data_IF_866632550543
#
_entry.id   IF_866632550543
#
_cell.length_a   1.000
_cell.length_b   1.000
_cell.length_c   1.000
_cell.angle_alpha   90.00
_cell.angle_beta   90.00
_cell.angle_gamma   90.00
#
_symmetry.space_group_name_H-M   'P 1'
#
loop_
_entity.id
_entity.type
_entity.pdbx_description
1 polymer ?
#
# COMPACT_ATOMS: atom_id res chain seq x y z
N UNK A 1 -10.35 27.08 22.64
CA UNK A 1 -11.24 26.83 23.96
C UNK A 1 -10.66 25.20 24.26
N UNK A 2 -10.12 24.78 25.29
CA UNK A 2 -9.40 23.72 24.88
C UNK A 2 -10.82 22.99 26.39
N UNK A 3 -10.93 22.40 25.77
CA UNK A 3 -12.31 21.17 26.75
C UNK A 3 -11.06 20.59 27.56
N UNK A 4 -11.41 20.77 29.19
CA UNK A 4 -10.73 19.86 29.64
C UNK A 4 -11.00 18.23 29.73
N UNK A 5 -9.80 17.36 29.23
CA UNK A 5 -9.91 16.01 29.64
C UNK A 5 -11.03 15.41 30.25
N UNK A 6 -12.03 14.87 30.50
CA UNK A 6 -12.38 13.96 31.45
C UNK A 6 -11.87 13.19 30.70
N UNK A 7 -10.54 12.49 31.23
CA UNK A 7 -9.67 10.90 31.25
C UNK A 7 -10.78 9.91 31.97
N UNK A 8 -11.84 9.69 31.31
CA UNK A 8 -12.25 8.31 31.72
C UNK A 8 -11.32 6.86 31.24
N UNK A 9 -10.41 6.87 31.96
CA UNK A 9 -9.27 5.51 31.29
C UNK A 9 -9.65 4.43 31.99
N UNK A 10 -11.17 4.41 32.11
CA UNK A 10 -11.69 3.15 32.77
C UNK A 10 -12.65 2.36 31.88
N UNK A 11 -12.03 2.47 31.24
CA UNK A 11 -12.72 1.40 30.17
C UNK A 11 -12.44 -0.26 29.50
N UNK A 12 -10.67 0.04 30.01
CA UNK A 12 -10.02 -1.42 29.56
C UNK A 12 -9.00 -1.51 29.89
N UNK A 13 -8.50 -2.69 30.89
CA UNK A 13 -7.37 -2.50 31.44
C UNK A 13 -6.24 -2.43 30.45
N UNK A 14 -5.23 -2.10 31.16
CA UNK A 14 -3.50 -2.16 30.29
C UNK A 14 -3.48 -3.63 29.73
N UNK A 15 -3.65 -3.95 28.33
CA UNK A 15 -3.47 -4.83 27.64
C UNK A 15 -1.75 -5.71 27.73
N UNK A 16 -1.26 -6.55 28.42
CA UNK A 16 0.45 -6.72 28.52
C UNK A 16 0.37 -7.12 27.10
N UNK A 17 1.78 -6.75 27.07
CA UNK A 17 2.85 -6.94 25.59
C UNK A 17 2.60 -8.08 25.12
N UNK A 18 2.30 -9.48 25.51
CA UNK A 18 1.99 -10.90 24.83
C UNK A 18 1.35 -10.62 24.59
N UNK A 19 -0.44 -10.00 25.08
CA UNK A 19 -1.26 -10.33 24.56
C UNK A 19 -1.72 -9.43 23.49
N UNK A 20 -0.78 -8.22 23.36
CA UNK A 20 -0.58 -7.56 21.98
C UNK A 20 -0.53 -8.01 21.18
N UNK A 21 0.68 -8.73 21.36
CA UNK A 21 1.28 -9.63 20.10
C UNK A 21 0.60 -10.54 19.59
N UNK A 22 -0.28 -11.04 20.30
CA UNK A 22 -0.99 -12.34 20.11
C UNK A 22 -1.63 -11.84 19.43
N UNK A 23 -2.62 -10.62 19.43
CA UNK A 23 -3.68 -10.26 18.65
C UNK A 23 -3.39 -9.82 17.55
N UNK A 24 -1.82 -9.15 17.08
CA UNK A 24 -1.50 -8.91 16.05
C UNK A 24 -1.64 -10.54 15.42
N UNK A 25 -0.95 -11.31 15.77
CA UNK A 25 -0.56 -12.81 15.04
C UNK A 25 -1.98 -13.65 14.71
N UNK A 26 -2.80 -13.21 15.99
CA UNK A 26 -4.28 -14.25 15.14
C UNK A 26 -4.91 -13.25 13.82
N UNK A 27 -4.66 -11.50 13.84
CA UNK A 27 -5.17 -11.14 12.81
C UNK A 27 -4.56 -11.42 11.60
N UNK A 28 -3.36 -12.15 11.63
CA UNK A 28 -2.22 -12.04 10.50
C UNK A 28 -2.87 -13.45 9.80
N UNK A 29 -2.75 -14.60 11.31
CA UNK A 29 -3.00 -16.06 11.04
C UNK A 29 -4.57 -15.97 10.33
N UNK A 30 -5.60 -15.41 10.48
CA UNK A 30 -6.92 -15.07 10.00
C UNK A 30 -6.98 -14.43 8.53
N UNK A 31 -6.20 -14.02 7.94
CA UNK A 31 -5.69 -13.05 7.03
C UNK A 31 -5.21 -14.43 5.94
N UNK A 32 -4.27 -14.83 6.58
CA UNK A 32 -3.47 -15.59 5.89
C UNK A 32 -4.49 -17.14 5.82
N UNK A 33 -4.99 -17.54 6.68
CA UNK A 33 -6.27 -19.22 6.06
C UNK A 33 -7.64 -17.92 5.46
N UNK A 34 -8.17 -17.08 5.17
CA UNK A 34 -8.71 -16.20 4.17
C UNK A 34 -7.85 -17.00 3.22
N UNK A 35 -7.04 -15.94 3.17
CA UNK A 35 -6.11 -16.18 1.32
C UNK A 35 -5.92 -17.35 1.04
N UNK A 36 -5.63 -18.44 2.24
CA UNK A 36 -5.42 -20.09 1.74
C UNK A 36 -6.85 -20.44 1.21
N UNK A 37 -7.72 -20.81 1.87
CA UNK A 37 -9.22 -20.68 1.20
C UNK A 37 -9.78 -20.38 -0.31
N UNK A 38 -9.08 -19.14 -0.73
CA UNK A 38 -9.72 -18.18 -1.63
C UNK A 38 -8.68 -18.50 -3.31
N UNK A 39 -7.33 -18.36 -2.96
CA UNK A 39 -6.75 -18.64 -3.91
C UNK A 39 -5.36 -19.77 -3.66
N UNK A 40 -6.06 -20.71 -2.70
CA UNK A 40 -5.01 -22.39 -3.19
C UNK A 40 -3.59 -21.98 -2.19
N UNK A 41 -2.84 -23.31 -1.62
CA UNK A 41 -1.22 -22.80 -1.28
C UNK A 41 -0.64 -22.59 -2.79
N UNK A 42 -0.63 -23.28 -3.44
CA UNK A 42 0.22 -22.99 -5.05
C UNK A 42 0.04 -21.83 -5.81
N UNK A 43 -0.80 -20.93 -5.60
CA UNK A 43 -1.57 -19.83 -5.99
C UNK A 43 -0.49 -18.73 -5.23
N UNK A 44 -0.57 -18.54 -4.04
CA UNK A 44 0.08 -18.07 -3.33
C UNK A 44 1.38 -17.99 -3.14
N UNK A 45 1.88 -19.21 -3.37
CA UNK A 45 3.77 -19.66 -3.43
C UNK A 45 3.80 -19.27 -5.02
N UNK A 46 2.73 -18.39 -5.42
CA UNK A 46 3.41 -18.25 -7.40
C UNK A 46 3.82 -19.48 -8.03
N UNK A 47 3.10 -20.62 -8.12
CA UNK A 47 3.03 -21.85 -8.68
C UNK A 47 1.69 -21.99 -9.17
N UNK A 48 1.84 -23.03 -10.33
CA UNK A 48 0.91 -23.46 -10.95
C UNK A 48 0.06 -22.83 -11.98
N UNK A 49 -1.26 -23.40 -12.51
CA UNK A 49 -1.55 -23.39 -13.56
C UNK A 49 -2.51 -21.88 -13.47
N UNK A 50 -2.87 -21.32 -12.63
CA UNK A 50 -3.29 -20.46 -12.22
C UNK A 50 -2.70 -19.32 -12.73
N UNK A 51 -1.17 -18.79 -12.89
CA UNK A 51 -0.22 -18.16 -13.42
C UNK A 51 0.19 -18.43 -14.81
N UNK A 52 -0.13 -19.78 -15.57
CA UNK A 52 0.12 -20.07 -16.71
C UNK A 52 -0.50 -19.14 -17.76
N UNK A 53 -1.70 -19.38 -17.89
CA UNK A 53 -2.94 -18.69 -18.38
C UNK A 53 -3.97 -17.87 -17.78
N UNK A 54 -3.68 -16.63 -17.10
CA UNK A 54 -4.63 -15.73 -16.44
C UNK A 54 -5.79 -15.65 -17.04
N UNK A 55 -6.62 -15.71 -16.73
CA UNK A 55 -8.03 -15.24 -17.88
C UNK A 55 -8.68 -13.83 -17.65
N UNK A 56 -7.41 -12.50 -16.69
CA UNK A 56 -7.60 -11.41 -16.62
C UNK A 56 -6.71 -10.75 -17.68
N UNK A 57 -6.83 -10.08 -18.28
CA UNK A 57 -5.71 -9.42 -19.23
C UNK A 57 -4.93 -8.32 -17.94
N UNK A 58 -5.49 -7.38 -17.02
CA UNK A 58 -4.79 -6.86 -16.11
C UNK A 58 -3.34 -8.20 -15.74
N UNK A 59 -4.20 -8.96 -15.42
CA UNK A 59 -3.11 -9.87 -14.88
C UNK A 59 -2.15 -10.48 -16.04
N UNK A 60 -2.21 -10.34 -16.83
CA UNK A 60 -1.60 -10.84 -18.02
C UNK A 60 -0.67 -9.83 -17.98
N UNK A 61 -0.98 -8.92 -18.08
CA UNK A 61 -0.23 -7.55 -18.25
C UNK A 61 0.79 -7.66 -17.41
N UNK A 62 0.69 -7.84 -15.85
CA UNK A 62 1.31 -7.27 -15.42
C UNK A 62 2.54 -8.41 -14.96
N UNK A 63 2.24 -10.02 -15.22
CA UNK A 63 3.23 -11.30 -15.39
C UNK A 63 3.74 -10.98 -16.45
N UNK A 64 3.65 -10.44 -17.42
CA UNK A 64 4.35 -10.01 -18.77
C UNK A 64 5.39 -9.01 -18.83
N UNK A 65 4.68 -7.88 -17.65
CA UNK A 65 5.59 -6.88 -17.50
C UNK A 65 6.60 -7.03 -16.98
N UNK A 66 6.76 -8.17 -15.65
CA UNK A 66 7.61 -8.53 -15.16
C UNK A 66 8.56 -9.45 -15.05
N UNK A 67 8.45 -10.00 -16.52
CA UNK A 67 8.90 -11.22 -16.80
C UNK A 67 10.23 -10.16 -17.86
N UNK A 68 9.51 -9.53 -18.41
CA UNK A 68 10.38 -8.53 -19.62
C UNK A 68 11.11 -7.63 -19.17
N UNK A 69 10.92 -7.42 -17.57
CA UNK A 69 12.07 -6.46 -16.63
C UNK A 69 12.77 -7.21 -16.19
N UNK A 70 12.63 -8.37 -15.35
CA UNK A 70 13.88 -9.13 -14.96
C UNK A 70 14.94 -9.35 -16.12
N UNK A 71 14.43 -9.81 -17.68
CA UNK A 71 15.15 -10.32 -18.43
C UNK A 71 15.94 -9.53 -18.62
N UNK A 72 15.57 -8.27 -18.93
CA UNK A 72 15.93 -7.17 -19.70
C UNK A 72 17.36 -6.40 -18.53
N UNK A 73 18.57 -5.55 -19.37
CA UNK A 73 19.64 -5.12 -18.78
C UNK A 73 19.30 -3.93 -17.88
N UNK A 74 20.27 -3.56 -16.86
CA UNK A 74 19.40 -2.36 -16.14
C UNK A 74 20.03 -1.33 -16.67
N UNK A 75 18.86 -0.35 -16.21
CA UNK A 75 19.56 1.07 -17.31
C UNK A 75 18.89 2.45 -16.10
N UNK A 76 18.75 3.21 -16.40
CA UNK A 76 17.78 4.82 -15.82
C UNK A 76 17.10 4.82 -17.05
N UNK A 77 15.79 5.34 -16.61
CA UNK A 77 14.85 5.07 -15.32
C UNK A 77 15.07 4.02 -14.59
N UNK A 78 14.90 3.47 -13.64
CA UNK A 78 15.14 1.84 -13.00
C UNK A 78 14.45 1.01 -13.65
N UNK A 79 13.03 1.50 -13.69
CA UNK A 79 12.00 0.45 -14.57
C UNK A 79 11.76 0.34 -15.24
N UNK A 80 12.71 1.25 -16.62
CA UNK A 80 12.85 1.27 -17.59
C UNK A 80 12.93 -0.23 -18.77
N UNK A 81 11.99 -0.31 -19.51
CA UNK A 81 12.45 -2.04 -20.49
C UNK A 81 11.96 -1.49 -21.77
N UNK A 82 13.13 -1.76 -22.39
CA UNK A 82 13.18 -1.79 -23.72
C UNK A 82 12.95 -2.81 -24.48
N UNK A 83 12.78 -4.36 -24.15
CA UNK A 83 11.64 -5.77 -24.33
C UNK A 83 10.56 -5.51 -24.60
N UNK A 84 9.78 -3.95 -24.50
CA UNK A 84 8.58 -3.69 -24.33
C UNK A 84 8.99 -2.30 -25.22
N UNK A 85 7.76 -1.85 -26.11
CA UNK A 85 7.66 -0.64 -27.23
C UNK A 85 9.21 -0.47 -27.75
N UNK A 86 9.86 -1.01 -28.48
CA UNK A 86 11.45 -0.76 -29.06
C UNK A 86 11.20 0.18 -29.51
N UNK A 87 12.46 1.12 -29.78
CA UNK A 87 13.46 1.14 -29.44
C UNK A 87 13.60 1.94 -27.83
N UNK A 88 12.33 2.42 -27.87
CA UNK A 88 12.59 3.75 -26.41
C UNK A 88 12.17 3.46 -25.45
N UNK A 89 11.36 1.98 -24.95
CA UNK A 89 11.03 1.24 -23.89
C UNK A 89 9.87 2.05 -23.39
N UNK A 90 9.68 1.28 -22.77
CA UNK A 90 8.56 2.11 -21.41
C UNK A 90 8.83 1.93 -19.90
N UNK A 91 8.86 2.30 -18.70
CA UNK A 91 8.99 1.91 -17.49
C UNK A 91 7.92 0.66 -17.17
N UNK A 92 7.71 0.12 -16.32
CA UNK A 92 6.88 -0.86 -16.25
C UNK A 92 6.44 -0.57 -14.95
N UNK A 93 6.66 0.38 -14.48
CA UNK A 93 5.61 1.63 -13.49
C UNK A 93 4.33 1.63 -13.82
N UNK A 94 4.04 1.65 -15.06
CA UNK A 94 2.58 1.55 -16.27
C UNK A 94 1.98 0.78 -16.03
N UNK A 95 2.85 -0.43 -15.97
CA UNK A 95 2.12 -1.59 -16.46
C UNK A 95 1.88 -2.99 -14.87
N UNK A 96 1.78 -1.95 -13.78
CA UNK A 96 1.29 -2.46 -12.46
C UNK A 96 1.95 -3.58 -11.89
N UNK A 97 3.44 -3.28 -12.38
CA UNK A 97 4.16 -4.58 -11.56
C UNK A 97 4.75 -4.66 -10.28
N UNK A 98 3.99 -4.06 -9.35
CA UNK A 98 4.63 -3.45 -8.15
C UNK A 98 6.16 -3.56 -7.95
N UNK A 99 6.48 -1.93 -8.33
CA UNK A 99 7.83 -1.56 -8.63
C UNK A 99 9.23 -2.21 -7.42
N UNK A 100 8.56 -2.43 -6.30
CA UNK A 100 9.49 -2.49 -5.01
C UNK A 100 9.94 -4.09 -5.36
N UNK A 101 8.79 -4.99 -5.50
CA UNK A 101 8.73 -6.36 -5.52
C UNK A 101 9.86 -6.59 -6.78
N UNK A 102 9.59 -6.53 -7.77
CA UNK A 102 10.03 -6.08 -9.43
C UNK A 102 11.31 -5.89 -9.03
N UNK A 103 12.00 -5.39 -8.38
CA UNK A 103 13.25 -4.56 -8.34
C UNK A 103 13.90 -6.02 -7.72
N UNK A 104 13.50 -6.13 -6.14
CA UNK A 104 14.01 -7.35 -5.84
C UNK A 104 14.31 -8.65 -6.21
N UNK A 105 12.84 -8.84 -6.73
CA UNK A 105 13.13 -9.81 -7.90
C UNK A 105 13.77 -10.14 -9.39
N UNK A 106 14.12 -8.96 -9.42
CA UNK A 106 15.44 -8.49 -10.60
C UNK A 106 16.75 -8.69 -10.46
N UNK A 107 16.96 -8.10 -9.30
CA UNK A 107 18.03 -8.52 -8.43
C UNK A 107 18.39 -10.22 -8.06
N UNK A 108 17.19 -10.87 -7.51
CA UNK A 108 17.09 -12.28 -7.17
C UNK A 108 17.84 -12.72 -8.67
N UNK A 109 17.11 -12.29 -9.95
CA UNK A 109 17.22 -13.43 -10.80
C UNK A 109 18.95 -13.01 -11.94
N UNK A 110 19.51 -11.88 -11.60
CA UNK A 110 20.37 -11.42 -12.35
C UNK A 110 21.83 -12.26 -10.89
N UNK A 111 21.33 -12.45 -9.92
CA UNK A 111 21.98 -13.30 -8.60
C UNK A 111 22.04 -14.75 -8.99
N UNK A 112 21.12 -14.94 -9.40
CA UNK A 112 20.82 -16.89 -9.22
C UNK A 112 20.46 -17.53 -10.51
N UNK A 113 19.83 -16.60 -11.77
CA UNK A 113 19.48 -17.05 -12.71
C UNK A 113 17.94 -17.50 -13.07
N UNK A 114 17.20 -17.85 -11.35
CA UNK A 114 15.34 -18.07 -11.13
C UNK A 114 15.12 -17.24 -11.16
N UNK A 115 13.87 -17.03 -12.23
CA UNK A 115 12.65 -16.43 -11.96
C UNK A 115 12.02 -16.58 -10.52
N UNK A 116 11.33 -15.74 -9.99
CA UNK A 116 10.52 -15.76 -8.75
C UNK A 116 9.54 -15.12 -9.27
N UNK A 117 7.91 -15.73 -9.17
CA UNK A 117 6.68 -15.12 -9.46
C UNK A 117 6.09 -14.30 -7.90
N UNK A 118 6.26 -13.08 -8.13
CA UNK A 118 6.52 -12.75 -6.51
C UNK A 118 5.07 -11.94 -6.34
N UNK A 119 4.27 -12.40 -7.19
CA UNK A 119 2.39 -11.86 -7.16
C UNK A 119 1.71 -12.71 -6.10
N UNK A 120 2.05 -14.14 -5.95
CA UNK A 120 1.18 -15.30 -5.16
C UNK A 120 1.75 -14.61 -3.90
N UNK A 121 2.87 -14.82 -3.22
CA UNK A 121 3.20 -13.63 -1.93
C UNK A 121 2.88 -12.52 -1.38
N UNK A 122 2.70 -11.97 -2.47
CA UNK A 122 2.23 -10.33 -2.15
C UNK A 122 0.89 -10.70 -2.15
N UNK A 123 0.07 -11.24 -2.95
CA UNK A 123 -1.33 -11.64 -2.35
C UNK A 123 -1.20 -11.82 -0.97
N UNK A 124 -1.01 -13.04 -0.51
CA UNK A 124 -0.72 -13.17 0.68
C UNK A 124 -0.42 -12.18 2.07
N UNK A 125 1.03 -12.12 1.65
CA UNK A 125 0.91 -10.27 2.29
C UNK A 125 0.02 -9.92 2.65
N UNK A 126 -0.75 -8.99 1.38
CA UNK A 126 -1.72 -7.98 1.76
C UNK A 126 -2.85 -8.85 2.55
N UNK A 127 -3.12 -9.76 2.61
CA UNK A 127 -4.01 -10.60 3.23
C UNK A 127 -3.78 -10.60 4.54
N UNK A 128 -2.61 -10.97 5.00
CA UNK A 128 -2.16 -10.94 6.42
C UNK A 128 -2.16 -9.73 7.13
N UNK A 129 -1.65 -8.49 6.35
CA UNK A 129 -1.34 -6.96 6.64
C UNK A 129 -2.79 -6.48 6.49
N UNK A 130 -3.92 -6.88 5.89
CA UNK A 130 -5.03 -6.14 5.88
C UNK A 130 -5.60 -5.84 7.47
N UNK A 131 -5.65 -7.08 7.78
CA UNK A 131 -6.48 -7.96 9.58
C UNK A 131 -5.42 -6.81 10.48
N UNK A 132 -4.20 -7.30 10.41
CA UNK A 132 -2.66 -6.27 11.25
C UNK A 132 -3.25 -4.64 11.46
N UNK A 133 -3.36 -4.17 9.82
CA UNK A 133 -3.49 -2.68 9.99
C UNK A 133 -4.69 -2.76 10.31
N UNK A 134 -5.70 -2.95 10.20
CA UNK A 134 -7.23 -2.31 10.91
C UNK A 134 -7.16 -2.23 11.95
N UNK A 135 -6.58 -3.42 12.92
CA UNK A 135 -6.38 -3.99 14.02
C UNK A 135 -5.50 -2.60 14.93
N UNK A 136 -4.24 -2.11 13.88
CA UNK A 136 -3.22 -1.02 14.42
C UNK A 136 -4.27 0.31 14.28
N UNK A 137 -4.77 0.48 13.94
CA UNK A 137 -5.90 1.27 13.13
C UNK A 137 -6.90 1.71 14.71
N UNK A 138 -7.31 0.79 14.71
CA UNK A 138 -8.77 0.59 15.88
C UNK A 138 -7.70 0.68 17.20
N UNK A 139 -6.57 0.31 17.42
CA UNK A 139 -5.71 0.77 18.70
C UNK A 139 -4.99 1.82 19.22
N UNK A 140 -5.00 2.76 17.61
CA UNK A 140 -4.50 4.25 17.57
C UNK A 140 -5.72 4.76 17.87
N UNK A 141 -7.22 4.16 17.86
CA UNK A 141 -8.42 5.23 18.33
C UNK A 141 -8.60 5.03 19.79
N UNK A 142 -7.57 3.86 20.74
CA UNK A 142 -7.76 3.37 21.80
C UNK A 142 -8.76 2.01 22.03
N UNK A 143 -9.24 1.17 20.93
CA UNK A 143 -9.58 -0.14 21.15
C UNK A 143 -8.65 -1.16 21.38
N UNK A 144 -9.19 -2.13 22.20
CA UNK A 144 -8.13 -3.32 23.06
C UNK A 144 -8.59 -4.46 22.99
N UNK A 145 -7.82 -5.23 23.35
CA UNK A 145 -8.26 -6.96 23.57
C UNK A 145 -8.08 -7.46 22.29
N UNK A 146 -8.13 -9.07 22.72
CA UNK A 146 -8.00 -9.86 21.66
C UNK A 146 -9.73 -10.44 20.77
N UNK A 147 -10.53 -10.44 22.08
CA UNK A 147 -11.85 -10.66 21.21
C UNK A 147 -12.22 -9.26 19.97
N UNK A 148 -11.93 -7.88 20.25
CA UNK A 148 -12.24 -6.71 19.36
C UNK A 148 -10.80 -6.77 18.04
N UNK A 149 -9.72 -7.83 18.66
CA UNK A 149 -8.78 -7.69 17.08
C UNK A 149 -8.99 -8.58 16.54
N UNK A 150 -10.03 -9.92 16.47
CA UNK A 150 -10.53 -11.15 15.89
C UNK A 150 -11.54 -10.12 15.00
N UNK A 151 -12.57 -9.58 15.48
CA UNK A 151 -13.96 -8.73 14.97
C UNK A 151 -12.88 -7.77 14.06
N UNK A 152 -12.01 -6.90 14.41
CA UNK A 152 -11.54 -6.23 13.22
C UNK A 152 -11.04 -6.73 12.33
N UNK A 153 -9.94 -7.74 12.41
CA UNK A 153 -9.48 -8.66 11.29
C UNK A 153 -10.52 -9.20 9.95
N UNK A 154 -11.76 -9.65 10.96
CA UNK A 154 -12.48 -9.81 10.10
C UNK A 154 -13.41 -9.24 9.72
N UNK A 155 -13.99 -7.48 10.00
CA UNK A 155 -14.22 -6.67 9.21
C UNK A 155 -13.74 -5.98 7.88
N UNK A 156 -12.37 -5.97 8.43
CA UNK A 156 -10.78 -5.60 7.06
C UNK A 156 -11.22 -6.50 6.36
N UNK A 157 -11.08 -7.81 6.37
CA UNK A 157 -10.96 -9.03 5.47
C UNK A 157 -12.32 -9.07 4.50
N UNK A 158 -13.60 -8.57 5.30
CA UNK A 158 -15.12 -9.22 5.00
C UNK A 158 -15.68 -7.50 3.57
N UNK A 159 -14.70 -6.74 3.47
CA UNK A 159 -14.81 -5.76 2.43
C UNK A 159 -14.79 -5.90 1.36
N UNK A 160 -15.82 -5.99 0.43
CA UNK A 160 -15.86 -5.94 -0.95
C UNK A 160 -14.73 -5.87 -2.18
N UNK A 161 -14.75 -4.30 -1.49
CA UNK A 161 -13.78 -4.16 -2.63
C UNK A 161 -12.75 -4.42 -2.34
N UNK A 162 -11.79 -4.96 -0.91
CA UNK A 162 -10.81 -5.45 -1.04
C UNK A 162 -10.61 -6.98 -1.49
N UNK A 163 -11.85 -7.68 -1.91
CA UNK A 163 -12.08 -9.39 -1.79
C UNK A 163 -12.14 -9.42 -3.67
N UNK A 164 -12.69 -8.23 -4.11
CA UNK A 164 -12.68 -8.22 -5.65
C UNK A 164 -11.33 -7.65 -6.06
N UNK A 165 -10.90 -7.13 -6.03
CA UNK A 165 -9.88 -6.71 -5.98
C UNK A 165 -7.84 -7.68 -6.78
N UNK A 166 -8.25 -8.70 -6.65
CA UNK A 166 -7.26 -9.70 -6.85
C UNK A 166 -6.92 -9.70 -8.33
N UNK A 167 -7.51 -9.07 -9.34
CA UNK A 167 -7.30 -8.75 -10.44
C UNK A 167 -6.39 -7.91 -10.32
N UNK A 168 -6.80 -6.23 -9.91
CA UNK A 168 -5.55 -5.39 -10.16
C UNK A 168 -4.57 -6.16 -8.72
N UNK A 169 -3.35 -6.62 -8.48
CA UNK A 169 -2.83 -6.94 -7.35
C UNK A 169 -1.95 -5.99 -6.75
N UNK A 170 -1.48 -5.03 -7.37
CA UNK A 170 -1.29 -3.84 -6.21
C UNK A 170 -2.18 -3.35 -5.53
N UNK A 171 -3.50 -3.11 -6.02
CA UNK A 171 -4.36 -2.24 -5.30
C UNK A 171 -4.65 -3.32 -3.81
N UNK A 172 -4.27 -4.35 -3.87
CA UNK A 172 -4.67 -5.09 -2.50
C UNK A 172 -3.75 -4.52 -1.59
N UNK A 173 -2.87 -3.56 -1.98
CA UNK A 173 -1.98 -2.91 -0.71
C UNK A 173 -3.14 -1.75 -0.09
N UNK A 174 -4.23 -1.93 -0.05
CA UNK A 174 -5.15 -0.96 1.05
C UNK A 174 -4.58 -0.97 2.18
N UNK A 175 -4.14 -2.44 2.97
CA UNK A 175 -3.32 -1.74 4.37
C UNK A 175 -2.26 -0.50 4.86
N UNK A 176 -2.16 -0.35 3.50
CA UNK A 176 -0.60 0.85 3.58
C UNK A 176 -1.32 2.31 4.12
N UNK A 177 -2.98 2.41 3.07
CA UNK A 177 -3.74 3.53 3.56
C UNK A 177 -4.09 3.14 4.97
N UNK A 178 -4.16 2.26 5.39
CA UNK A 178 -5.08 1.75 6.73
C UNK A 178 -4.00 1.66 7.67
N UNK A 179 -2.63 1.57 7.92
CA UNK A 179 -1.66 1.96 8.13
C UNK A 179 -1.17 3.54 8.93
N UNK A 180 -1.29 3.96 7.76
CA UNK A 180 -1.44 5.96 6.99
C UNK A 180 -2.23 6.45 8.31
N UNK A 181 -3.69 6.07 8.14
CA UNK A 181 -4.77 6.57 9.21
C UNK A 181 -3.97 6.14 10.20
N UNK A 182 -4.08 4.98 11.05
CA UNK A 182 -3.39 4.47 12.04
C UNK A 182 -2.32 5.58 12.68
N UNK A 183 -1.48 5.85 11.85
CA UNK A 183 -0.43 6.68 12.33
C UNK A 183 -0.82 8.06 12.47
N UNK A 184 -1.61 8.64 11.70
CA UNK A 184 -2.32 9.77 12.00
C UNK A 184 -2.85 9.89 13.37
N UNK A 185 -4.27 9.02 13.58
CA UNK A 185 -4.24 9.26 14.69
C UNK A 185 -3.78 8.74 16.17
N UNK A 186 -2.77 7.94 16.10
CA UNK A 186 -1.94 7.85 17.03
C UNK A 186 -0.93 9.52 17.62
N UNK A 187 -0.15 9.92 16.15
CA UNK A 187 0.25 11.30 16.15
C UNK A 187 -0.81 12.23 17.10
N UNK A 188 -2.44 12.40 16.64
CA UNK A 188 -3.36 13.38 17.11
C UNK A 188 -3.27 12.83 18.18
N UNK A 189 -3.82 12.15 18.96
CA UNK A 189 -4.30 11.40 20.49
C UNK A 189 -3.08 11.75 21.44
N UNK A 190 -2.16 11.49 20.39
CA UNK A 190 -0.76 10.96 21.58
C UNK A 190 0.19 12.16 21.69
N UNK A 191 0.36 12.84 20.98
CA UNK A 191 0.96 14.33 20.86
C UNK A 191 2.48 13.75 20.82
N UNK A 192 2.43 12.85 19.69
CA UNK A 192 3.85 11.93 19.24
C UNK A 192 4.03 12.53 17.96
N UNK A 193 3.48 13.96 17.17
CA UNK A 193 3.29 14.35 15.98
C UNK A 193 4.52 13.86 15.55
N UNK A 194 6.06 14.14 16.00
CA UNK A 194 7.46 13.71 15.25
C UNK A 194 7.88 12.56 14.86
N UNK A 195 7.59 11.94 16.20
CA UNK A 195 7.77 10.14 15.81
C UNK A 195 7.17 10.12 14.67
N UNK A 196 5.44 10.12 14.61
CA UNK A 196 4.51 9.33 13.85
C UNK A 196 4.79 10.03 12.63
N UNK A 197 4.90 11.42 12.17
CA UNK A 197 5.18 11.86 11.02
C UNK A 197 6.62 11.28 10.13
N UNK A 198 7.65 10.80 11.00
CA UNK A 198 8.50 10.24 10.09
C UNK A 198 8.47 8.43 9.76
N UNK A 199 7.52 8.08 10.15
CA UNK A 199 7.10 6.46 10.14
C UNK A 199 6.00 6.80 8.99
N UNK A 200 5.22 7.83 9.23
CA UNK A 200 4.47 8.32 8.18
C UNK A 200 4.61 8.80 6.64
N UNK A 201 5.92 9.53 6.71
CA UNK A 201 7.05 9.96 6.03
C UNK A 201 7.41 9.01 5.03
N UNK A 202 7.89 8.13 5.57
CA UNK A 202 8.44 6.15 5.37
C UNK A 202 7.68 5.52 4.08
N UNK A 203 6.63 5.57 4.99
CA UNK A 203 5.34 4.86 4.77
C UNK A 203 4.39 5.58 3.37
N UNK A 204 4.62 7.10 3.46
CA UNK A 204 4.33 7.33 1.65
C UNK A 204 5.26 7.83 0.65
N UNK A 205 6.40 7.38 1.31
CA UNK A 205 7.51 7.79 0.05
C UNK A 205 7.70 5.96 -0.67
N UNK A 206 7.66 4.78 0.33
CA UNK A 206 7.64 3.54 -0.03
C UNK A 206 6.03 3.17 -0.94
N UNK A 207 5.20 3.52 -0.45
CA UNK A 207 4.10 3.50 -1.18
C UNK A 207 4.56 4.07 -2.75
N UNK A 208 5.02 4.89 -3.19
CA UNK A 208 5.41 4.85 -4.60
C UNK A 208 5.66 3.69 -5.41
N UNK A 209 6.66 2.93 -4.98
CA UNK A 209 7.11 1.87 -5.72
C UNK A 209 6.17 0.93 -5.34
N UNK A 210 5.32 0.91 -4.77
CA UNK A 210 4.05 -0.32 -4.62
C UNK A 210 2.89 0.29 -5.62
N UNK A 211 2.34 1.60 -5.70
CA UNK A 211 1.41 1.62 -6.37
C UNK A 211 0.99 3.34 -6.36
N UNK A 212 1.22 3.79 -7.70
CA UNK A 212 0.72 5.47 -7.45
C UNK A 212 -0.58 5.71 -6.88
N UNK A 213 -1.43 4.69 -7.31
CA UNK A 213 -3.09 5.35 -6.47
C UNK A 213 -3.16 5.01 -5.10
N UNK A 214 -2.60 3.93 -4.49
CA UNK A 214 -1.95 4.14 -2.88
C UNK A 214 -1.53 4.99 -2.35
N UNK A 215 -0.89 5.48 -3.25
CA UNK A 215 0.35 6.70 -2.82
C UNK A 215 -0.22 7.98 -2.89
N UNK A 216 -0.94 7.92 -3.88
CA UNK A 216 -1.95 9.96 -3.86
C UNK A 216 -2.92 9.40 -2.53
N UNK A 217 -3.26 8.76 -1.85
CA UNK A 217 -4.11 8.85 -0.95
C UNK A 217 -3.50 8.63 0.36
N UNK A 218 -2.38 7.99 0.29
CA UNK A 218 -1.55 7.74 1.78
C UNK A 218 -0.71 9.49 1.56
N UNK A 219 -0.36 9.68 0.74
CA UNK A 219 -0.10 11.35 0.57
C UNK A 219 -0.80 11.98 1.19
N UNK A 220 -1.93 12.36 1.07
CA UNK A 220 -3.27 12.78 1.41
C UNK A 220 -3.09 13.19 2.40
N UNK A 221 -3.43 11.63 3.52
CA UNK A 221 -3.36 11.66 5.18
C UNK A 221 -2.63 12.29 5.44
N UNK A 222 -1.02 11.70 4.85
CA UNK A 222 0.16 12.46 5.21
C UNK A 222 0.52 14.34 5.42
N UNK A 223 0.04 14.59 4.05
CA UNK A 223 -0.10 15.85 4.08
C UNK A 223 -1.24 16.59 5.19
N UNK A 224 -2.21 15.92 5.62
CA UNK A 224 -3.19 16.24 6.71
C UNK A 224 -2.60 15.80 8.10
N UNK A 225 -1.66 15.11 8.01
CA UNK A 225 -0.61 14.94 9.56
C UNK A 225 -0.56 16.51 9.62
N UNK A 226 0.71 16.78 8.78
CA UNK A 226 1.76 18.15 9.15
C UNK A 226 0.56 19.01 8.83
N UNK A 227 -0.19 19.08 8.13
CA UNK A 227 -1.13 20.33 8.61
C UNK A 227 -1.99 20.36 10.19
N UNK A 228 -2.21 19.22 10.58
CA UNK A 228 -2.45 19.23 11.66
C UNK A 228 -1.22 19.60 12.78
N UNK A 229 -0.24 19.12 12.61
CA UNK A 229 1.28 19.19 13.09
C UNK A 229 1.44 21.11 13.41
N UNK A 230 1.60 21.62 11.80
CA UNK A 230 1.71 22.73 11.78
C UNK A 230 0.51 24.03 13.06
N UNK A 231 -0.84 23.43 12.60
CA UNK A 231 -1.81 24.00 13.75
C UNK A 231 -1.71 23.95 15.07
N UNK A 232 -1.20 22.87 15.31
CA UNK A 232 -1.33 22.45 17.06
C UNK A 232 0.56 22.42 17.81
N UNK A 233 1.26 22.49 17.18
CA UNK A 233 2.52 22.92 17.47
C UNK A 233 2.81 23.52 16.83
N UNK A 234 2.48 25.21 17.20
CA UNK A 234 3.04 26.52 16.22
C UNK A 234 4.51 26.68 16.06
N UNK A 235 5.01 25.96 17.15
CA UNK A 235 6.53 26.58 17.57
C UNK A 235 7.45 25.41 17.01
N UNK A 236 6.99 24.17 16.61
CA UNK A 236 7.90 23.47 15.50
C UNK A 236 7.74 23.15 13.63
N UNK A 237 7.64 24.85 13.57
CA UNK A 237 7.27 24.95 12.05
C UNK A 237 7.93 24.58 11.34
N UNK A 238 9.44 24.44 11.75
CA UNK A 238 10.64 24.54 11.17
C UNK A 238 10.48 22.76 10.61
N UNK A 239 10.10 21.91 11.91
CA UNK A 239 9.84 20.30 11.65
C UNK A 239 9.31 19.95 10.72
N UNK A 240 7.61 20.67 10.37
CA UNK A 240 6.77 20.73 9.57
C UNK A 240 7.47 21.49 8.09
N UNK A 241 8.10 21.94 7.96
CA UNK A 241 8.66 22.54 6.77
C UNK A 241 10.34 21.28 6.48
N UNK A 242 11.02 20.91 7.43
CA UNK A 242 11.33 20.25 6.95
C UNK A 242 11.18 18.67 6.69
N UNK A 243 10.06 18.04 7.15
CA UNK A 243 9.38 17.09 6.55
C UNK A 243 8.53 17.28 5.24
N UNK A 244 7.96 18.10 5.20
CA UNK A 244 7.36 18.44 3.79
C UNK A 244 8.60 18.92 2.56
N UNK A 245 9.95 19.55 3.05
CA UNK A 245 10.76 19.57 1.84
C UNK A 245 11.39 17.95 1.48
N UNK A 246 11.64 17.12 2.58
CA UNK A 246 12.38 16.16 1.97
C UNK A 246 11.14 14.94 1.79
N UNK A 247 9.78 15.19 2.12
CA UNK A 247 9.00 14.54 1.35
C UNK A 247 8.80 14.88 -0.13
N UNK A 248 8.83 16.21 -0.35
CA UNK A 248 8.65 16.64 -2.10
C UNK A 248 9.89 16.10 -2.37
N UNK A 249 10.93 16.58 -2.13
CA UNK A 249 11.92 16.03 -2.78
C UNK A 249 12.56 14.44 -2.94
N UNK A 250 11.95 13.92 -1.72
CA UNK A 250 12.28 12.81 -1.92
C UNK A 250 10.71 11.58 -2.89
N UNK A 251 9.65 12.28 -3.27
CA UNK A 251 8.73 12.13 -4.39
C UNK A 251 8.86 12.23 -5.69
N UNK A 252 9.51 13.92 -5.77
CA UNK A 252 10.18 14.02 -6.87
C UNK A 252 11.43 12.75 -7.48
N UNK A 253 12.49 12.55 -6.32
CA UNK A 253 13.18 12.11 -6.91
C UNK A 253 12.66 10.65 -6.79
N UNK A 254 11.94 9.89 -6.66
CA UNK A 254 11.56 8.40 -6.51
C UNK A 254 10.35 8.52 -8.20
N UNK A 255 10.01 9.76 -8.09
CA UNK A 255 9.41 9.44 -9.50
C UNK A 255 10.16 9.46 -10.69
N UNK A 256 11.15 10.45 -10.88
CA UNK A 256 12.44 10.27 -11.86
C UNK A 256 13.32 8.84 -12.05
N UNK A 257 13.50 8.67 -10.68
CA UNK A 257 14.24 7.47 -10.37
C UNK A 257 13.63 6.17 -11.10
N UNK A 258 12.12 5.90 -11.06
CA UNK A 258 11.19 4.87 -11.09
C UNK A 258 11.16 5.02 -12.58
N UNK A 259 11.07 6.18 -13.42
CA UNK A 259 10.24 6.18 -14.83
C UNK A 259 9.18 6.52 -14.86
N UNK A 260 8.32 7.29 -13.78
CA UNK A 260 6.59 8.40 -13.69
C UNK A 260 7.32 9.18 -14.99
N UNK A 261 8.12 9.84 -15.12
CA UNK A 261 8.61 11.02 -15.71
C UNK A 261 9.10 10.95 -17.17
N UNK A 262 9.03 9.66 -17.52
CA UNK A 262 9.42 8.70 -18.95
C UNK A 262 8.59 8.39 -19.99
N UNK A 263 7.80 9.29 -20.37
CA UNK A 263 7.07 9.05 -21.35
C UNK A 263 6.23 7.89 -21.20
N UNK A 264 5.02 8.12 -20.76
CA UNK A 264 3.91 7.25 -21.07
C UNK A 264 3.44 7.72 -22.36
N UNK A 265 3.15 6.34 -23.18
CA UNK A 265 3.13 6.70 -24.66
C UNK A 265 1.82 7.42 -24.61
N UNK A 266 1.29 8.47 -25.61
CA UNK A 266 -0.53 8.84 -24.97
C UNK A 266 -1.06 7.90 -24.85
N UNK A 267 -1.70 8.62 -23.71
CA UNK A 267 -2.43 7.47 -23.30
C UNK A 267 -4.08 8.55 -24.02
N UNK A 268 -5.00 8.27 -24.60
CA UNK A 268 -6.46 8.50 -25.49
C UNK A 268 -6.95 9.36 -24.64
N UNK A 269 -6.75 9.23 -23.08
CA UNK A 269 -7.39 10.07 -22.16
C UNK A 269 -8.47 8.67 -21.40
N UNK A 270 -8.90 8.84 -20.49
CA UNK A 270 -9.72 7.98 -19.42
C UNK A 270 -11.13 7.54 -20.42
N UNK A 271 -11.34 8.49 -21.43
CA UNK A 271 -13.00 8.30 -22.41
C UNK A 271 -14.11 7.54 -21.40
N UNK A 272 -14.66 6.53 -22.20
CA UNK A 272 -15.51 6.26 -21.44
C UNK A 272 -15.47 5.68 -19.85
N UNK A 273 -14.08 5.57 -18.92
CA UNK A 273 -13.85 5.28 -17.90
C UNK A 273 -14.02 6.43 -17.21
N UNK A 274 -13.59 8.01 -17.69
CA UNK A 274 -14.16 9.18 -16.98
C UNK A 274 -15.38 9.18 -16.06
N UNK A 275 -15.04 9.50 -14.67
CA UNK A 275 -16.18 9.41 -14.01
C UNK A 275 -16.41 10.76 -13.92
N UNK A 276 -18.33 11.24 -14.63
CA UNK A 276 -18.03 12.63 -14.54
C UNK A 276 -18.81 13.63 -12.75
N UNK A 277 -18.36 14.38 -12.39
CA UNK A 277 -18.73 15.36 -11.25
C UNK A 277 -20.49 14.93 -10.68
N UNK A 278 -21.20 14.00 -11.10
CA UNK A 278 -22.85 13.97 -10.68
C UNK A 278 -22.37 12.72 -10.33
N UNK A 279 -21.88 11.99 -10.24
CA UNK A 279 -21.62 10.60 -10.43
C UNK A 279 -21.63 9.84 -8.78
N UNK A 280 -21.15 10.99 -8.15
CA UNK A 280 -21.68 10.30 -6.72
C UNK A 280 -23.16 10.30 -6.35
N UNK A 281 -23.40 11.03 -6.94
CA UNK A 281 -25.34 11.73 -6.54
C UNK A 281 -26.60 10.57 -7.73
N UNK A 282 -25.64 10.33 -8.76
CA UNK A 282 -26.95 9.54 -9.91
C UNK A 282 -25.38 8.94 -10.71
N UNK A 283 -25.34 7.52 -9.94
CA UNK A 283 -24.34 6.46 -10.45
C UNK A 283 -25.14 5.99 -11.65
N UNK A 284 -24.27 5.85 -12.44
CA UNK A 284 -24.35 5.47 -13.77
C UNK A 284 -24.18 3.72 -14.20
N UNK A 285 -25.09 3.08 -14.80
CA UNK A 285 -24.78 1.68 -14.57
C UNK A 285 -23.53 1.42 -15.35
N UNK A 286 -22.94 0.75 -14.52
CA UNK A 286 -21.48 0.37 -15.42
C UNK A 286 -20.93 -0.98 -15.35
#
# INVERSE_FOLDING_TARGET
MVVPGSQDDTAFPAQGRGAAVLAYLLAALIGLILAAVLFTPTVLLGTGPFWDAPNYPDMQQHLSAARYFLHDSWRFPVFLTRLIMPPDGVSVVFLDVNPLLALFAKIWFKLTGFTVNYFGPWIALCYALQGTAFLFLCRSLGLRGVVPAVVCAVIALSVPEFLYRYFHLNLLGQFLITIQLGLYFRAVRGDRYRAMSWWALGLALITILIHFYLFAIVAGIYAALLAEYALRARGEIRTVLVHGAIFVIGTIALLVASGYLHGAGGSTGFGYFSMNILSPFVPQDS
#
